data_IF_735468439531
#
_entry.id   IF_735468439531
#
_cell.length_a   1.000
_cell.length_b   1.000
_cell.length_c   1.000
_cell.angle_alpha   90.00
_cell.angle_beta   90.00
_cell.angle_gamma   90.00
#
_symmetry.space_group_name_H-M   'P 1'
#
loop_
_entity.id
_entity.type
_entity.pdbx_description
1 polymer ?
#
# COMPACT_ATOMS: atom_id res chain seq x y z
N UNK A 1 15.85 -6.75 -13.06
CA UNK A 1 14.92 -6.02 -13.89
C UNK A 1 14.30 -4.46 -14.28
N UNK A 2 15.07 -3.89 -15.12
CA UNK A 2 15.37 -2.25 -15.51
C UNK A 2 14.85 -2.38 -16.87
N UNK A 3 13.58 -1.50 -17.10
CA UNK A 3 13.12 -1.45 -18.51
C UNK A 3 12.72 0.18 -17.54
N UNK A 4 13.21 1.35 -18.45
CA UNK A 4 12.87 2.44 -18.57
C UNK A 4 11.39 2.82 -18.47
N UNK A 5 11.24 4.39 -18.20
CA UNK A 5 10.09 4.45 -18.17
C UNK A 5 9.71 5.30 -19.79
N UNK A 6 8.65 4.37 -20.37
CA UNK A 6 8.71 5.73 -21.69
C UNK A 6 7.47 6.52 -21.44
N UNK A 7 7.95 7.93 -21.58
CA UNK A 7 6.32 8.53 -20.93
C UNK A 7 5.47 8.48 -22.61
N UNK A 8 6.02 8.00 -23.31
CA UNK A 8 5.14 7.62 -24.99
C UNK A 8 4.86 6.33 -24.98
N UNK A 9 4.47 5.02 -23.93
CA UNK A 9 4.33 3.83 -23.80
C UNK A 9 2.87 3.63 -23.75
N UNK A 10 2.08 2.82 -23.96
CA UNK A 10 0.58 2.32 -23.99
C UNK A 10 0.33 2.28 -22.90
N UNK A 11 -1.09 2.68 -22.70
CA UNK A 11 -1.54 1.82 -21.30
C UNK A 11 -1.44 1.43 -20.67
N UNK A 12 -1.70 0.10 -21.44
CA UNK A 12 -1.34 -1.09 -20.92
C UNK A 12 0.37 -1.30 -20.13
N UNK A 13 1.12 -0.70 -20.86
CA UNK A 13 2.49 -0.63 -20.50
C UNK A 13 2.57 0.01 -19.64
N UNK A 14 1.98 1.33 -18.96
CA UNK A 14 2.43 2.67 -18.35
C UNK A 14 1.55 1.68 -17.29
N UNK A 15 0.35 0.47 -16.99
CA UNK A 15 -0.19 -0.14 -16.12
C UNK A 15 1.05 -1.12 -15.36
N UNK A 16 1.29 -2.03 -16.50
CA UNK A 16 2.30 -2.78 -15.94
C UNK A 16 3.68 -2.27 -15.51
N UNK A 17 4.27 -1.23 -15.73
CA UNK A 17 5.35 -0.41 -15.04
C UNK A 17 4.44 -0.43 -13.82
N UNK A 18 3.67 0.41 -13.46
CA UNK A 18 3.21 0.62 -11.84
C UNK A 18 2.99 -0.69 -11.00
N UNK A 19 2.28 -1.78 -11.75
CA UNK A 19 2.14 -3.23 -10.90
C UNK A 19 3.34 -3.43 -10.35
N UNK A 20 4.97 -3.69 -11.25
CA UNK A 20 5.79 -3.87 -11.27
C UNK A 20 6.53 -3.34 -10.12
N UNK A 21 6.27 -1.92 -10.09
CA UNK A 21 6.53 -1.28 -9.23
C UNK A 21 5.98 -1.49 -7.72
N UNK A 22 4.89 -1.84 -7.44
CA UNK A 22 3.95 -2.35 -6.60
C UNK A 22 4.78 -3.80 -5.91
N UNK A 23 5.46 -4.46 -7.39
CA UNK A 23 5.93 -6.18 -6.56
C UNK A 23 7.11 -5.68 -5.87
N UNK A 24 7.97 -4.39 -6.43
CA UNK A 24 9.10 -4.17 -6.11
C UNK A 24 9.23 -3.96 -4.81
N UNK A 25 8.30 -2.99 -4.32
CA UNK A 25 8.20 -2.65 -3.02
C UNK A 25 7.35 -3.66 -2.10
N UNK A 26 6.41 -4.59 -2.58
CA UNK A 26 5.84 -5.49 -1.47
C UNK A 26 6.42 -6.22 -1.28
N UNK A 27 7.42 -7.12 -2.41
CA UNK A 27 8.06 -8.87 -2.11
C UNK A 27 9.15 -9.17 -1.07
N UNK A 28 9.74 -10.08 -0.58
CA UNK A 28 10.39 -9.90 -0.03
C UNK A 28 11.33 -11.48 -0.88
N UNK A 29 12.68 -11.52 -0.30
CA UNK A 29 13.81 -12.52 -0.66
C UNK A 29 13.41 -13.52 0.50
N UNK A 30 13.09 -15.14 0.08
CA UNK A 30 13.03 -16.13 0.78
C UNK A 30 14.77 -16.16 0.38
N UNK A 31 15.23 -16.28 1.56
CA UNK A 31 17.06 -17.01 2.05
C UNK A 31 17.00 -18.45 1.47
N UNK A 32 17.63 -18.96 -0.04
CA UNK A 32 17.96 -20.12 0.37
C UNK A 32 19.77 -20.12 0.34
N UNK A 33 20.74 -20.05 -0.76
CA UNK A 33 21.87 -19.77 -0.66
C UNK A 33 22.40 -18.09 -0.37
N UNK A 34 21.73 -17.65 -0.93
CA UNK A 34 22.07 -16.01 -0.02
C UNK A 34 22.70 -15.50 -0.90
N UNK A 35 23.48 -16.04 -2.09
CA UNK A 35 24.61 -15.37 -3.13
C UNK A 35 24.12 -14.26 -3.66
N UNK A 36 22.69 -13.97 -3.88
CA UNK A 36 22.13 -13.22 -4.78
C UNK A 36 21.12 -12.31 -3.54
N UNK A 37 21.53 -11.91 -2.71
CA UNK A 37 20.72 -11.06 -1.66
C UNK A 37 21.91 -10.54 -0.95
N UNK A 38 21.89 -8.78 -0.92
CA UNK A 38 22.21 -8.52 -0.40
C UNK A 38 22.05 -8.30 0.84
N UNK A 39 22.38 -8.05 2.08
CA UNK A 39 22.11 -8.21 3.30
C UNK A 39 21.95 -6.60 3.75
N UNK A 40 21.97 -5.46 3.12
CA UNK A 40 21.51 -4.39 3.77
C UNK A 40 20.48 -3.67 2.95
N UNK A 41 20.64 -3.91 1.13
CA UNK A 41 19.78 -3.25 0.64
C UNK A 41 18.57 -3.92 -0.16
N UNK A 42 18.36 -5.25 0.28
CA UNK A 42 17.57 -6.33 -0.10
C UNK A 42 16.38 -6.30 0.89
N UNK A 43 15.27 -6.84 1.07
CA UNK A 43 14.14 -7.18 1.90
C UNK A 43 14.24 -8.46 2.06
N UNK A 44 14.65 -9.06 2.87
CA UNK A 44 14.88 -10.38 3.05
C UNK A 44 14.62 -11.00 5.19
N UNK A 45 14.27 -10.01 5.46
CA UNK A 45 13.93 -10.25 6.92
C UNK A 45 12.49 -10.86 7.43
N UNK A 46 12.62 -11.90 8.17
CA UNK A 46 10.97 -12.22 8.65
C UNK A 46 10.22 -11.32 8.89
N UNK A 47 9.72 -10.11 8.94
CA UNK A 47 9.26 -8.87 9.70
C UNK A 47 8.25 -8.57 8.51
N UNK A 48 6.99 -7.82 8.59
CA UNK A 48 5.91 -7.16 7.95
C UNK A 48 6.30 -5.55 7.54
N UNK A 49 6.97 -4.99 9.09
CA UNK A 49 6.84 -3.79 8.97
C UNK A 49 8.30 -2.87 8.26
N UNK A 50 9.32 -4.18 8.90
CA UNK A 50 10.57 -3.62 8.22
C UNK A 50 11.51 -4.90 7.75
N UNK A 51 11.28 -4.89 6.72
CA UNK A 51 11.87 -6.15 6.39
C UNK A 51 13.44 -6.37 5.04
N UNK A 52 13.68 -4.94 5.57
CA UNK A 52 15.68 -4.31 5.46
C UNK A 52 16.12 -4.56 7.05
N UNK A 53 17.36 -4.62 6.76
CA UNK A 53 18.28 -4.10 7.78
C UNK A 53 18.40 -3.32 8.27
N UNK A 54 17.78 -2.92 9.19
CA UNK A 54 18.24 -1.25 10.13
C UNK A 54 19.38 -0.76 10.37
N UNK A 55 20.38 -2.06 11.43
CA UNK A 55 21.41 -1.86 11.77
C UNK A 55 22.45 -1.31 10.64
N UNK A 56 22.87 -0.33 11.24
CA UNK A 56 24.33 0.52 10.82
C UNK A 56 25.35 -0.21 9.65
N UNK A 57 25.69 -0.05 8.82
CA UNK A 57 26.28 -0.41 7.90
C UNK A 57 27.42 -0.61 7.76
N UNK A 58 28.74 -1.54 7.91
CA UNK A 58 29.86 -1.16 8.63
C UNK A 58 30.59 -1.19 7.19
N UNK A 59 32.05 -0.39 7.52
CA UNK A 59 32.49 0.48 6.74
C UNK A 59 33.45 -1.16 5.83
N UNK A 60 33.36 -1.19 4.51
CA UNK A 60 33.53 -2.68 4.12
C UNK A 60 32.77 -3.71 3.78
N UNK A 61 31.46 -3.94 4.07
CA UNK A 61 30.87 -4.28 3.92
C UNK A 61 29.46 -3.92 2.65
N UNK A 62 29.47 -2.95 2.15
CA UNK A 62 28.72 -2.63 1.68
C UNK A 62 28.03 -3.30 0.05
N UNK A 63 29.30 -4.31 -0.26
CA UNK A 63 28.46 -5.29 -1.46
C UNK A 63 28.61 -7.11 -0.61
N UNK A 64 28.46 -7.07 0.83
CA UNK A 64 28.13 -8.45 1.29
C UNK A 64 26.44 -8.96 0.77
N UNK A 65 26.73 -10.18 0.61
CA UNK A 65 25.73 -11.11 0.51
C UNK A 65 25.35 -12.06 1.95
N UNK A 66 24.05 -12.20 1.60
CA UNK A 66 23.65 -12.71 2.85
C UNK A 66 24.39 -14.33 2.90
N UNK A 67 24.73 -14.55 2.30
CA UNK A 67 25.58 -16.10 1.79
C UNK A 67 26.74 -15.98 3.09
N UNK A 68 27.43 -14.71 2.75
CA UNK A 68 28.27 -14.45 3.80
C UNK A 68 28.46 -14.45 5.29
N UNK A 69 27.21 -14.65 5.91
CA UNK A 69 26.70 -15.00 6.97
C UNK A 69 26.24 -16.23 7.63
N UNK A 70 26.58 -17.39 6.10
CA UNK A 70 26.15 -18.50 5.87
C UNK A 70 27.90 -19.01 6.32
N UNK A 71 28.14 -20.26 7.33
CA UNK A 71 28.83 -20.82 7.04
C UNK A 71 28.67 -22.08 6.06
N UNK A 72 30.11 -21.62 5.09
CA UNK A 72 30.46 -22.79 3.70
C UNK A 72 29.80 -23.97 3.76
N UNK A 73 30.81 -24.91 5.37
CA UNK A 73 31.08 -25.81 5.38
C UNK A 73 30.09 -26.48 5.92
N UNK A 74 29.33 -25.99 7.20
CA UNK A 74 28.37 -26.40 8.12
C UNK A 74 26.34 -25.99 7.98
N UNK A 75 26.76 -25.11 6.43
CA UNK A 75 25.41 -24.38 6.36
C UNK A 75 24.51 -23.72 7.05
N UNK A 76 25.34 -23.26 8.43
CA UNK A 76 24.51 -22.72 9.01
C UNK A 76 24.71 -21.13 9.53
N UNK A 77 24.18 -20.43 9.85
CA UNK A 77 24.35 -18.78 10.61
C UNK A 77 25.66 -18.98 11.42
N UNK A 78 26.20 -18.10 11.16
CA UNK A 78 27.74 -17.56 12.21
C UNK A 78 26.91 -16.72 13.07
N UNK A 79 26.32 -17.48 13.85
CA UNK A 79 25.45 -16.73 14.75
C UNK A 79 26.93 -16.11 15.86
N UNK A 80 27.60 -15.59 15.97
CA UNK A 80 28.72 -14.57 16.44
C UNK A 80 28.98 -13.64 15.64
N UNK A 81 29.24 -14.09 14.55
CA UNK A 81 29.11 -12.85 13.12
C UNK A 81 27.66 -11.80 13.12
N UNK A 82 26.77 -12.83 13.14
CA UNK A 82 25.08 -11.68 13.31
C UNK A 82 24.98 -11.31 14.26
N UNK A 83 25.60 -11.70 15.94
CA UNK A 83 25.29 -11.07 16.68
C UNK A 83 25.94 -9.96 16.86
N UNK A 84 27.65 -9.93 16.80
CA UNK A 84 28.31 -8.67 16.52
C UNK A 84 28.00 -7.62 15.25
N UNK A 85 27.23 -7.98 13.98
CA UNK A 85 26.87 -7.01 13.10
C UNK A 85 25.31 -6.28 12.95
N UNK A 86 24.67 -7.32 13.79
CA UNK A 86 23.38 -6.77 14.08
C UNK A 86 22.79 -6.56 14.98
N UNK A 87 21.66 -5.67 15.46
CA UNK A 87 21.12 -5.49 16.71
C UNK A 87 20.36 -6.51 17.09
N UNK A 88 19.79 -7.06 18.48
CA UNK A 88 19.72 -8.21 18.97
C UNK A 88 18.10 -8.57 18.69
N UNK A 89 17.33 -7.51 18.30
CA UNK A 89 16.24 -8.01 17.46
C UNK A 89 16.38 -8.97 16.12
N UNK A 90 17.39 -7.98 15.48
CA UNK A 90 17.61 -8.12 13.93
C UNK A 90 18.10 -9.87 14.29
N UNK A 91 19.11 -9.96 14.83
CA UNK A 91 19.93 -11.20 14.98
C UNK A 91 18.97 -12.01 15.35
N UNK A 92 18.07 -12.00 15.69
CA UNK A 92 17.07 -13.04 16.33
C UNK A 92 15.97 -13.15 15.59
N UNK A 93 15.67 -12.47 14.24
CA UNK A 93 14.82 -12.90 13.47
C UNK A 93 15.67 -13.24 12.19
N UNK A 94 17.36 -13.26 12.05
CA UNK A 94 18.16 -13.81 11.16
C UNK A 94 18.11 -15.14 11.63
N UNK A 95 18.60 -15.68 12.60
CA UNK A 95 19.47 -16.82 13.28
C UNK A 95 17.25 -17.77 13.58
N UNK A 96 16.26 -16.67 13.39
CA UNK A 96 14.85 -17.88 13.15
C UNK A 96 14.93 -18.09 11.78
N UNK A 97 15.10 -17.89 10.82
CA UNK A 97 15.04 -18.24 9.59
C UNK A 97 15.67 -19.31 9.19
N UNK A 98 15.22 -20.78 8.80
CA UNK A 98 15.08 -22.14 8.63
C UNK A 98 16.01 -21.91 7.00
N UNK A 99 17.38 -22.37 7.52
CA UNK A 99 18.53 -22.51 6.15
C UNK A 99 17.86 -24.01 5.42
N UNK A 100 17.59 -24.58 4.00
CA UNK A 100 17.53 -25.13 3.63
C UNK A 100 18.87 -26.33 3.64
N UNK A 101 18.73 -27.43 3.74
CA UNK A 101 19.60 -28.58 4.22
C UNK A 101 20.28 -28.73 2.74
N UNK A 102 19.78 -28.07 1.46
CA UNK A 102 19.91 -27.99 0.32
C UNK A 102 20.14 -26.36 -0.32
N UNK A 103 21.49 -26.35 -1.13
CA UNK A 103 21.82 -25.57 -1.36
C UNK A 103 20.92 -24.72 -2.94
N UNK A 104 19.63 -24.50 -2.48
CA UNK A 104 17.95 -23.59 -3.33
C UNK A 104 18.24 -22.33 -3.62
N UNK A 105 18.19 -21.80 -4.94
CA UNK A 105 18.44 -21.02 -5.14
C UNK A 105 17.30 -19.43 -4.55
N UNK A 106 18.07 -18.67 -3.72
CA UNK A 106 16.73 -17.61 -3.54
C UNK A 106 15.51 -17.10 -4.28
N UNK A 107 14.39 -17.09 -3.77
CA UNK A 107 13.51 -16.73 -4.43
C UNK A 107 12.42 -15.15 -3.80
N UNK A 108 12.29 -14.74 -4.91
CA UNK A 108 11.41 -13.61 -4.34
C UNK A 108 9.81 -14.39 -4.01
N UNK A 109 9.26 -13.99 -3.13
CA UNK A 109 8.11 -13.95 -2.64
C UNK A 109 6.83 -12.78 -1.70
N UNK A 110 5.94 -13.16 -2.31
CA UNK A 110 5.03 -11.92 -1.48
C UNK A 110 3.98 -12.64 -0.21
N UNK A 111 4.87 -11.87 0.51
CA UNK A 111 4.72 -12.00 1.90
C UNK A 111 3.26 -12.16 2.51
N UNK A 112 2.27 -11.15 2.22
CA UNK A 112 1.29 -11.52 2.01
C UNK A 112 0.30 -12.66 2.14
N UNK A 113 0.65 -13.62 1.42
CA UNK A 113 -0.15 -14.74 1.76
C UNK A 113 0.76 -16.12 2.02
N UNK A 114 0.11 -16.90 2.40
CA UNK A 114 0.75 -18.29 2.85
C UNK A 114 1.69 -18.88 1.54
N UNK A 115 1.10 -19.18 0.37
CA UNK A 115 1.69 -19.53 -0.80
C UNK A 115 2.82 -19.11 -1.08
N UNK A 116 3.25 -17.55 -0.36
CA UNK A 116 4.21 -16.73 -1.16
C UNK A 116 4.01 -16.24 -2.71
N UNK A 117 3.23 -16.75 -2.76
CA UNK A 117 2.24 -16.28 -4.66
C UNK A 117 1.29 -14.98 -4.44
N UNK A 118 2.10 -13.99 -5.76
CA UNK A 118 1.40 -12.90 -5.69
C UNK A 118 0.08 -13.68 -6.59
N UNK A 119 -1.38 -12.66 -5.21
CA UNK A 119 -2.25 -12.49 -5.34
C UNK A 119 -3.51 -11.16 -5.84
N UNK A 120 -3.99 -10.46 -6.65
CA UNK A 120 -4.47 -9.32 -7.38
C UNK A 120 -4.97 -8.39 -5.86
N UNK A 121 -5.89 -9.78 -5.23
CA UNK A 121 -6.77 -8.98 -3.82
C UNK A 121 -5.53 -8.89 -2.93
N UNK A 122 -4.60 -9.97 -2.64
CA UNK A 122 -3.48 -9.22 -1.67
C UNK A 122 -2.49 -8.01 -1.80
N UNK A 123 -2.65 -8.18 -3.14
CA UNK A 123 -1.49 -7.01 -3.73
C UNK A 123 -2.61 -5.44 -3.22
N UNK A 124 -3.85 -5.39 -3.66
CA UNK A 124 -4.68 -4.41 -3.57
C UNK A 124 -4.72 -3.78 -2.44
N UNK A 125 -4.95 -4.78 -0.98
CA UNK A 125 -4.99 -4.77 0.29
C UNK A 125 -3.71 -4.03 0.92
N UNK A 126 -2.61 -4.34 0.31
CA UNK A 126 -1.25 -4.27 0.29
C UNK A 126 -1.14 -2.14 -0.18
N UNK A 127 -1.60 -2.05 -1.31
CA UNK A 127 -1.57 -0.57 -1.89
C UNK A 127 -2.85 0.31 -0.73
N UNK A 128 -4.11 -0.10 -0.12
CA UNK A 128 -4.75 0.38 0.60
C UNK A 128 -4.21 0.90 2.29
N UNK A 129 -3.97 -0.16 2.08
CA UNK A 129 -2.70 0.10 3.73
C UNK A 129 -1.50 1.40 3.43
N UNK A 130 -0.83 0.89 2.36
CA UNK A 130 0.15 1.72 2.15
C UNK A 130 -0.36 3.40 2.38
N UNK A 131 -1.41 3.58 1.46
CA UNK A 131 -1.92 4.90 1.08
C UNK A 131 -2.62 5.19 2.76
N UNK A 132 -3.22 4.53 3.32
CA UNK A 132 -4.13 4.78 4.66
C UNK A 132 -2.66 5.26 5.52
N UNK A 133 -1.57 4.59 5.44
CA UNK A 133 -0.31 5.24 6.34
C UNK A 133 0.28 6.89 5.46
N UNK A 134 -0.03 6.99 4.61
CA UNK A 134 0.31 8.54 3.76
C UNK A 134 -0.62 9.23 3.94
N UNK A 135 -2.19 9.00 4.31
CA UNK A 135 -2.67 9.68 4.67
C UNK A 135 -3.32 10.21 6.14
N UNK A 136 -2.67 11.79 6.20
CA UNK A 136 -2.63 12.38 7.42
C UNK A 136 -4.17 12.57 7.98
N UNK A 137 -5.18 11.89 7.19
CA UNK A 137 -6.45 12.51 7.33
C UNK A 137 -7.24 10.76 8.06
N UNK A 138 -7.77 11.32 8.94
CA UNK A 138 -8.25 10.05 9.76
C UNK A 138 -9.67 9.90 9.00
N UNK A 139 -9.86 8.91 8.25
CA UNK A 139 -10.82 8.13 7.52
C UNK A 139 -10.74 6.95 8.57
N UNK A 140 -11.69 7.33 9.49
CA UNK A 140 -11.91 6.16 10.22
C UNK A 140 -12.49 4.92 9.48
N UNK A 141 -11.91 3.50 9.41
CA UNK A 141 -12.89 2.78 8.38
C UNK A 141 -14.51 2.26 8.89
N UNK A 142 -14.29 2.57 10.35
CA UNK A 142 -15.72 1.86 10.96
C UNK A 142 -16.48 3.03 10.92
N UNK A 143 -15.99 4.38 10.62
CA UNK A 143 -17.29 5.41 10.52
C UNK A 143 -18.03 5.09 8.71
N UNK A 144 -16.86 4.42 7.65
CA UNK A 144 -17.30 4.20 6.23
C UNK A 144 -18.35 3.18 6.61
N UNK A 145 -17.77 2.12 7.68
CA UNK A 145 -18.66 0.93 7.60
C UNK A 145 -19.95 0.76 7.85
N UNK A 146 -20.64 1.96 8.93
CA UNK A 146 -21.35 1.84 9.44
C UNK A 146 -22.33 3.00 8.73
N UNK A 147 -21.75 3.56 7.77
CA UNK A 147 -22.68 4.45 6.86
C UNK A 147 -23.02 3.59 5.76
N UNK A 148 -22.35 2.83 5.04
CA UNK A 148 -22.23 2.04 4.00
C UNK A 148 -23.29 1.10 4.39
N UNK A 149 -23.29 0.09 6.13
CA UNK A 149 -24.26 -0.82 6.40
C UNK A 149 -25.59 0.37 6.33
N UNK A 150 -26.14 1.17 7.19
CA UNK A 150 -27.33 2.54 7.28
C UNK A 150 -27.47 2.33 5.94
N UNK A 151 -26.87 2.51 4.80
CA UNK A 151 -27.73 3.22 3.22
C UNK A 151 -28.17 1.79 2.78
N UNK A 152 -27.27 0.52 2.68
CA UNK A 152 -28.29 -0.82 2.59
C UNK A 152 -29.07 -1.26 3.60
N UNK A 153 -29.26 -0.50 4.19
CA UNK A 153 -30.00 -1.34 5.33
C UNK A 153 -31.37 -0.62 5.61
N UNK A 154 -31.38 0.81 4.86
CA UNK A 154 -32.24 1.64 4.59
C UNK A 154 -34.18 0.92 3.70
N UNK A 155 -35.40 1.03 4.69
CA UNK A 155 -36.25 0.63 4.09
C UNK A 155 -37.05 1.17 3.10
N UNK A 156 -35.91 1.39 1.80
CA UNK A 156 -36.36 2.61 0.51
C UNK A 156 -35.93 1.72 -0.75
N UNK A 157 -36.62 2.12 -1.92
CA UNK A 157 -35.98 1.69 -3.15
C UNK A 157 -34.31 1.21 -3.71
N UNK A 158 -33.98 0.41 -4.48
CA UNK A 158 -32.85 0.50 -4.56
C UNK A 158 -32.07 1.47 -5.46
N UNK A 159 -32.61 2.39 -6.26
CA UNK A 159 -32.51 3.66 -6.65
C UNK A 159 -31.83 4.74 -5.85
N UNK A 160 -32.97 4.64 -4.99
CA UNK A 160 -32.34 5.33 -3.53
C UNK A 160 -31.32 5.63 -2.73
N UNK A 161 -30.80 4.56 -2.69
CA UNK A 161 -29.71 3.31 -1.57
C UNK A 161 -28.76 3.52 -2.39
N UNK A 162 -28.44 3.53 -3.95
CA UNK A 162 -27.46 3.79 -4.89
C UNK A 162 -27.00 5.49 -4.84
N UNK A 163 -28.09 5.82 -4.84
CA UNK A 163 -28.11 7.66 -4.86
C UNK A 163 -27.34 8.12 -3.79
N UNK A 164 -27.73 7.61 -2.65
CA UNK A 164 -27.41 7.65 -1.48
C UNK A 164 -25.92 7.41 -1.27
N UNK A 165 -25.67 6.32 -1.83
CA UNK A 165 -24.04 6.26 -2.09
C UNK A 165 -22.95 6.38 -2.91
N UNK A 166 -23.51 7.41 -3.88
CA UNK A 166 -23.01 8.07 -5.09
C UNK A 166 -23.02 9.61 -4.39
N UNK A 167 -23.87 10.11 -3.47
CA UNK A 167 -23.51 11.18 -2.87
C UNK A 167 -22.86 11.06 -1.79
N UNK A 168 -22.45 10.03 -1.06
CA UNK A 168 -21.79 9.97 0.04
C UNK A 168 -20.16 9.50 -0.66
N UNK A 169 -19.99 9.22 -1.74
CA UNK A 169 -18.83 9.13 -2.56
C UNK A 169 -18.47 10.33 -3.27
N UNK A 170 -19.27 11.87 -3.28
CA UNK A 170 -19.42 12.94 -4.25
C UNK A 170 -19.17 12.09 -5.69
N UNK A 171 -19.73 11.49 -5.87
CA UNK A 171 -19.74 10.67 -7.53
C UNK A 171 -21.12 11.25 -8.02
N UNK A 172 -22.11 12.15 -7.36
CA UNK A 172 -23.09 12.66 -8.58
C UNK A 172 -22.21 14.08 -9.55
N UNK A 173 -22.72 14.06 -10.60
CA UNK A 173 -22.52 15.08 -11.92
C UNK A 173 -23.02 16.82 -10.58
N UNK A 174 -22.15 17.11 -9.57
CA UNK A 174 -22.09 18.41 -9.20
C UNK A 174 -21.10 19.58 -10.42
N UNK A 175 -21.17 20.92 -10.29
CA UNK A 175 -20.25 21.49 -10.99
C UNK A 175 -18.96 21.39 -11.00
N UNK A 176 -19.10 21.48 -9.03
CA UNK A 176 -17.90 21.26 -8.60
C UNK A 176 -16.97 19.70 -9.22
N UNK A 177 -17.34 18.38 -9.17
CA UNK A 177 -17.09 17.60 -9.57
C UNK A 177 -16.70 17.45 -11.09
N UNK A 178 -17.69 18.20 -12.11
CA UNK A 178 -16.72 18.66 -12.98
C UNK A 178 -16.12 19.41 -13.61
N UNK A 179 -15.56 20.67 -13.08
CA UNK A 179 -14.46 21.22 -12.95
C UNK A 179 -13.66 20.26 -12.34
N UNK A 180 -13.59 19.42 -11.54
CA UNK A 180 -12.16 18.73 -10.76
C UNK A 180 -11.97 17.39 -11.97
N UNK A 181 -12.61 17.44 -13.11
CA UNK A 181 -12.73 16.24 -14.16
C UNK A 181 -12.07 17.14 -15.17
N UNK A 182 -12.28 18.36 -15.16
CA UNK A 182 -11.69 19.22 -16.39
C UNK A 182 -12.97 19.63 -17.41
N UNK A 183 -14.24 19.13 -17.02
CA UNK A 183 -15.57 19.19 -18.11
C UNK A 183 -15.87 20.15 -17.91
N UNK A 184 -15.90 21.31 -17.21
CA UNK A 184 -16.16 22.82 -16.77
C UNK A 184 -14.86 23.41 -16.59
N UNK A 185 -15.11 24.87 -16.71
CA UNK A 185 -13.72 25.91 -16.53
C UNK A 185 -14.65 26.03 -15.14
N UNK A 186 -15.97 26.49 -14.31
CA UNK A 186 -16.55 26.91 -13.40
C UNK A 186 -17.40 26.42 -12.59
N UNK A 187 -17.53 26.38 -11.27
CA UNK A 187 -17.89 25.37 -10.38
C UNK A 187 -19.40 26.14 -9.34
N UNK A 188 -19.73 27.34 -10.03
CA UNK A 188 -20.60 28.21 -9.38
C UNK A 188 -21.91 27.53 -9.19
N UNK A 189 -22.76 27.52 -8.45
CA UNK A 189 -24.18 27.26 -8.40
C UNK A 189 -25.00 28.30 -9.15
N UNK A 190 -25.38 27.96 -10.30
CA UNK A 190 -26.38 28.39 -11.28
C UNK A 190 -27.90 29.60 -10.64
N UNK A 191 -28.28 28.68 -8.65
CA UNK A 191 -29.35 29.01 -8.33
C UNK A 191 -28.95 30.25 -7.49
N UNK A 192 -27.37 29.89 -6.82
CA UNK A 192 -27.40 30.66 -5.14
C UNK A 192 -26.20 31.94 -6.37
N UNK A 193 -25.45 31.17 -6.84
CA UNK A 193 -24.48 32.31 -7.89
C UNK A 193 -23.25 32.70 -6.59
N UNK A 194 -23.19 32.43 -5.31
CA UNK A 194 -22.30 32.94 -4.04
C UNK A 194 -21.56 31.79 -3.91
N UNK A 195 -21.69 30.42 -3.96
CA UNK A 195 -21.18 29.24 -4.27
C UNK A 195 -20.64 28.42 -4.82
N UNK A 196 -19.53 27.43 -4.61
CA UNK A 196 -18.99 26.41 -5.84
C UNK A 196 -20.42 24.97 -5.30
N UNK A 197 -21.29 24.90 -6.43
CA UNK A 197 -22.07 23.50 -6.39
C UNK A 197 -21.26 22.13 -5.71
N UNK A 198 -21.43 22.07 -4.43
CA UNK A 198 -21.06 20.85 -4.03
C UNK A 198 -22.34 19.90 -3.83
N UNK A 199 -22.05 18.46 -3.57
CA UNK A 199 -22.94 17.71 -3.31
C UNK A 199 -23.74 17.93 -2.41
N UNK A 200 -23.59 18.79 -1.31
CA UNK A 200 -24.37 18.94 -0.04
C UNK A 200 -25.11 20.13 -0.49
N UNK A 201 -24.90 20.92 -0.95
CA UNK A 201 -25.29 22.36 -2.10
C UNK A 201 -26.32 21.89 -2.82
N UNK A 202 -26.02 21.07 -3.91
CA UNK A 202 -26.89 20.39 -5.03
C UNK A 202 -28.18 19.86 -3.95
N UNK A 203 -27.97 19.08 -2.48
CA UNK A 203 -29.28 18.63 -2.38
C UNK A 203 -29.90 19.53 -1.42
N UNK A 204 -29.72 20.64 -1.15
CA UNK A 204 -29.96 21.88 0.12
C UNK A 204 -29.38 21.36 1.00
N UNK A 205 -28.90 20.17 1.64
CA UNK A 205 -28.20 20.24 2.91
C UNK A 205 -27.59 21.32 3.80
N UNK A 206 -26.97 21.88 3.24
CA UNK A 206 -26.07 23.40 3.74
C UNK A 206 -27.02 24.64 4.01
N UNK A 207 -28.21 24.44 3.46
CA UNK A 207 -29.39 25.13 4.37
C UNK A 207 -29.99 24.68 5.36
N UNK A 208 -30.00 23.45 5.79
CA UNK A 208 -30.61 23.40 6.67
C UNK A 208 -29.64 23.20 7.71
N UNK A 209 -28.79 23.04 7.52
CA UNK A 209 -26.83 22.71 8.77
C UNK A 209 -27.27 24.44 9.29
N UNK A 210 -27.85 25.47 8.38
CA UNK A 210 -26.81 26.76 8.27
C UNK A 210 -28.22 27.34 9.45
N UNK A 211 -29.70 26.92 9.23
CA UNK A 211 -31.05 26.92 9.85
C UNK A 211 -30.63 27.04 11.13
N UNK A 212 -30.02 25.42 11.80
CA UNK A 212 -29.54 24.54 13.17
C UNK A 212 -28.92 25.36 13.93
N UNK A 213 -28.30 26.50 13.60
CA UNK A 213 -26.82 27.22 14.71
C UNK A 213 -27.69 28.65 15.04
N UNK A 214 -29.29 28.83 15.14
CA UNK A 214 -30.17 29.71 15.46
C UNK A 214 -31.33 29.25 16.39
N UNK A 215 -31.26 28.87 17.82
CA UNK A 215 -31.74 28.89 18.63
C UNK A 215 -31.11 29.16 19.95
#
# INVERSE_FOLDING_TARGET
MEVAQSSRGSYAWQSLLKGRDVLKRGTRWRIGCGENVSVWNDAWLPSQDKPTVQSPMVKGFQEAKVSDLINPDSHKWESDLIKGLFTPQEAELILSIPLSQWRTKDKLIWPFVSSGNYIVKSGYNFLIKENSAQATSSTNPGINQAIWRNIWDATVPNKVRNFLWRVCKNAIPTKSNLVQRKILIEGTCDHCQASPETALHALGVSKIISGVGGR
#
